data_IF_295938219904
#
_entry.id   IF_295938219904
#
_cell.length_a   1.000
_cell.length_b   1.000
_cell.length_c   1.000
_cell.angle_alpha   90.00
_cell.angle_beta   90.00
_cell.angle_gamma   90.00
#
_symmetry.space_group_name_H-M   'P 1'
#
loop_
_entity.id
_entity.type
_entity.pdbx_description
1 polymer ?
#
# COMPACT_ATOMS: atom_id res chain seq x y z
N UNK A 1 29.72 -9.64 5.17
CA UNK A 1 28.79 -9.07 5.89
C UNK A 1 27.65 -10.12 6.18
N UNK A 2 27.06 -10.63 7.14
CA UNK A 2 26.41 -11.83 6.81
C UNK A 2 25.13 -11.31 6.61
N UNK A 3 24.38 -12.01 5.67
CA UNK A 3 23.09 -11.55 4.62
C UNK A 3 22.45 -11.50 6.02
N UNK A 4 21.47 -11.05 6.28
CA UNK A 4 20.30 -11.10 7.23
C UNK A 4 19.30 -11.89 6.42
N UNK A 5 19.08 -12.50 6.84
CA UNK A 5 18.04 -13.90 6.27
C UNK A 5 16.85 -12.99 6.59
N UNK A 6 16.11 -11.95 5.51
CA UNK A 6 14.61 -11.70 5.73
C UNK A 6 13.55 -12.55 6.14
N UNK A 7 13.62 -12.89 7.52
CA UNK A 7 12.20 -13.69 7.93
C UNK A 7 11.26 -12.86 8.21
N UNK A 8 9.43 -13.71 7.64
CA UNK A 8 8.58 -13.32 7.83
C UNK A 8 8.23 -13.23 9.33
N UNK A 9 7.51 -12.39 10.11
CA UNK A 9 6.78 -12.68 11.35
C UNK A 9 6.01 -13.70 11.44
N UNK A 10 5.39 -14.65 12.43
CA UNK A 10 4.37 -14.99 11.96
C UNK A 10 2.91 -14.30 12.53
N UNK A 11 2.32 -15.07 11.59
CA UNK A 11 0.89 -14.27 11.09
C UNK A 11 -0.02 -14.19 12.53
N UNK A 12 -0.43 -13.77 13.32
CA UNK A 12 -1.78 -12.89 14.25
C UNK A 12 -3.29 -13.84 13.89
N UNK A 13 -3.02 -12.83 13.00
CA UNK A 13 -4.52 -12.82 12.35
C UNK A 13 -5.40 -12.13 13.09
N UNK A 14 -5.31 -11.12 13.99
CA UNK A 14 -5.83 -10.86 14.59
C UNK A 14 -6.14 -9.12 14.54
N UNK A 15 -5.61 -8.37 13.53
CA UNK A 15 -5.20 -7.17 12.92
C UNK A 15 -4.39 -6.37 13.58
N UNK A 16 -4.01 -6.77 14.99
CA UNK A 16 -3.25 -6.17 15.90
C UNK A 16 -1.87 -5.17 14.97
N UNK A 17 -0.73 -4.39 15.27
CA UNK A 17 0.09 -4.13 15.36
C UNK A 17 -0.13 -3.71 14.00
N UNK A 18 -0.91 -3.43 13.40
CA UNK A 18 -0.75 -2.81 11.61
C UNK A 18 -0.66 -4.10 11.02
N UNK A 19 -0.84 -5.70 11.51
CA UNK A 19 -1.03 -6.46 10.27
C UNK A 19 -1.66 -6.58 9.38
N UNK A 20 -1.22 -6.58 8.40
CA UNK A 20 -1.78 -6.18 6.95
C UNK A 20 -2.32 -7.62 6.67
N UNK A 21 -2.82 -8.76 6.55
CA UNK A 21 -3.19 -9.98 5.67
C UNK A 21 -2.46 -10.49 4.48
N UNK A 22 -2.70 -9.03 3.84
CA UNK A 22 -2.45 -8.84 2.32
C UNK A 22 -1.01 -8.87 2.11
N UNK A 23 -0.34 -7.71 3.12
CA UNK A 23 1.41 -7.36 3.05
C UNK A 23 1.74 -8.40 3.29
N UNK A 24 1.53 -9.10 4.57
CA UNK A 24 1.91 -10.44 4.85
C UNK A 24 2.05 -11.75 4.12
N UNK A 25 0.88 -12.26 3.47
CA UNK A 25 0.89 -12.57 2.63
C UNK A 25 2.19 -13.39 1.36
N UNK A 26 1.88 -11.87 1.03
CA UNK A 26 2.76 -11.34 -0.25
C UNK A 26 4.41 -11.55 0.11
N UNK A 27 4.67 -10.78 1.28
CA UNK A 27 6.09 -11.18 2.14
C UNK A 27 6.09 -12.96 2.31
N UNK A 28 5.48 -13.71 2.18
CA UNK A 28 5.70 -14.62 3.07
C UNK A 28 5.47 -15.99 1.35
N UNK A 29 5.05 -15.28 0.49
CA UNK A 29 4.89 -16.16 -0.97
C UNK A 29 6.23 -15.71 -1.37
N UNK A 30 6.94 -14.26 -1.19
CA UNK A 30 8.52 -14.07 -1.78
C UNK A 30 9.19 -14.47 -1.47
N UNK A 31 9.23 -15.21 -0.03
CA UNK A 31 10.19 -16.50 0.62
C UNK A 31 10.08 -17.79 0.18
N UNK A 32 8.66 -17.88 -0.74
CA UNK A 32 8.93 -19.24 -1.52
C UNK A 32 9.69 -19.61 -2.22
N UNK A 33 10.65 -20.55 -2.09
CA UNK A 33 11.30 -21.34 -3.15
C UNK A 33 10.34 -21.41 -4.41
N UNK A 34 11.48 -20.72 -5.71
CA UNK A 34 10.07 -21.66 -6.90
C UNK A 34 10.27 -22.75 -6.98
N UNK A 35 11.00 -23.56 -6.87
CA UNK A 35 11.28 -25.16 -7.38
C UNK A 35 10.36 -25.46 -5.79
N UNK A 36 9.48 -24.87 -4.97
CA UNK A 36 8.72 -26.15 -4.21
C UNK A 36 7.40 -25.79 -4.45
N UNK A 37 7.14 -27.81 -4.24
CA UNK A 37 5.63 -28.07 -4.46
C UNK A 37 4.44 -27.44 -3.54
N UNK A 38 3.26 -27.56 -4.05
CA UNK A 38 2.01 -27.31 -3.63
C UNK A 38 2.49 -27.77 -1.55
N UNK A 39 2.21 -28.94 -1.88
CA UNK A 39 2.54 -29.45 -0.20
C UNK A 39 3.27 -28.87 0.44
N UNK A 40 4.61 -28.77 0.09
CA UNK A 40 5.83 -27.61 0.55
C UNK A 40 5.51 -26.54 1.09
N UNK A 41 4.87 -25.86 -0.05
CA UNK A 41 4.63 -24.57 0.54
C UNK A 41 3.54 -24.41 1.48
N UNK A 42 2.40 -25.47 1.73
CA UNK A 42 0.69 -26.01 2.37
C UNK A 42 1.49 -25.99 3.98
N UNK A 43 3.04 -27.07 3.73
CA UNK A 43 3.82 -26.90 5.29
C UNK A 43 4.36 -26.21 5.62
N UNK A 44 4.81 -25.17 4.67
CA UNK A 44 5.33 -24.07 5.58
C UNK A 44 4.67 -22.86 5.86
N UNK A 45 3.37 -22.89 5.30
CA UNK A 45 2.26 -21.53 5.81
C UNK A 45 1.74 -22.04 6.73
N UNK A 46 1.98 -23.70 7.78
CA UNK A 46 1.23 -23.41 8.79
C UNK A 46 2.78 -23.32 9.82
N UNK A 47 3.87 -23.59 9.24
CA UNK A 47 4.56 -22.71 10.44
C UNK A 47 4.69 -21.72 10.73
N UNK A 48 4.40 -20.78 9.89
CA UNK A 48 4.29 -19.19 9.51
C UNK A 48 3.09 -18.77 10.36
N UNK A 49 2.26 -19.35 11.25
CA UNK A 49 0.82 -18.81 11.98
C UNK A 49 1.53 -19.11 13.59
N UNK A 50 0.76 -18.56 14.19
CA UNK A 50 1.13 -17.91 15.59
C UNK A 50 0.57 -19.67 16.59
N UNK A 51 1.22 -20.17 16.91
CA UNK A 51 0.93 -21.51 17.74
C UNK A 51 -0.03 -21.28 18.84
N UNK A 52 -1.16 -22.16 18.55
CA UNK A 52 -2.03 -22.11 19.84
C UNK A 52 -3.42 -21.00 19.95
N UNK A 53 -3.09 -20.04 18.79
CA UNK A 53 -4.13 -18.81 18.31
C UNK A 53 -4.76 -19.23 17.35
N UNK A 54 -5.82 -17.99 17.29
CA UNK A 54 -7.07 -18.21 16.25
C UNK A 54 -6.58 -18.88 14.78
N UNK A 55 -5.62 -18.36 14.20
CA UNK A 55 -4.97 -18.91 12.92
C UNK A 55 -4.34 -20.15 12.91
N UNK A 56 -3.96 -20.66 14.25
CA UNK A 56 -3.29 -22.16 13.63
C UNK A 56 -4.83 -23.03 13.42
N UNK A 57 -6.17 -22.81 15.06
CA UNK A 57 -7.25 -23.15 14.88
C UNK A 57 -8.12 -23.24 13.36
N UNK A 58 -7.87 -22.07 12.52
CA UNK A 58 -8.52 -21.94 11.68
C UNK A 58 -7.73 -22.60 10.61
N UNK A 59 -6.32 -22.95 10.56
CA UNK A 59 -5.67 -24.05 9.53
C UNK A 59 -5.92 -25.57 9.87
N UNK A 60 -6.24 -25.54 11.27
CA UNK A 60 -6.52 -27.20 11.28
C UNK A 60 -8.10 -27.56 10.69
N UNK A 61 -8.63 -26.70 10.94
CA UNK A 61 -10.39 -27.07 10.41
C UNK A 61 -10.42 -26.63 8.85
N UNK A 62 -9.09 -26.60 8.12
CA UNK A 62 -9.48 -26.31 6.81
C UNK A 62 -9.47 -28.19 6.18
N UNK A 63 -10.33 -28.41 5.49
CA UNK A 63 -10.28 -29.84 4.79
C UNK A 63 -9.12 -30.20 3.70
N UNK A 64 -8.74 -31.90 3.55
CA UNK A 64 -8.09 -31.91 2.55
C UNK A 64 -8.44 -30.66 1.33
N UNK A 65 -9.36 -30.71 0.41
CA UNK A 65 -9.43 -29.87 -0.48
C UNK A 65 -9.31 -28.73 -0.41
N UNK A 66 -9.29 -28.39 0.63
CA UNK A 66 -8.76 -26.60 0.83
C UNK A 66 -6.88 -26.52 0.81
N UNK A 67 -6.84 -27.66 1.76
CA UNK A 67 -5.19 -28.13 1.28
C UNK A 67 -4.18 -28.69 0.23
N UNK A 68 -5.26 -28.96 -1.01
CA UNK A 68 -4.65 -29.49 -2.23
C UNK A 68 -3.85 -28.99 -3.07
N UNK A 69 -3.89 -27.45 -3.02
CA UNK A 69 -3.01 -26.31 -3.78
C UNK A 69 -3.08 -25.45 -3.18
N UNK A 70 -1.59 -24.56 -3.18
CA UNK A 70 -1.15 -23.39 -2.38
C UNK A 70 -2.36 -22.18 -3.05
N UNK A 71 -2.71 -22.06 -3.67
CA UNK A 71 -3.92 -21.63 -4.53
C UNK A 71 -5.47 -21.57 -3.82
N UNK A 72 -5.80 -22.60 -2.90
CA UNK A 72 -6.90 -22.92 -2.52
C UNK A 72 -6.43 -22.56 -0.98
N UNK A 73 -5.17 -22.96 -0.56
CA UNK A 73 -5.00 -22.42 1.13
C UNK A 73 -5.37 -21.01 0.65
N UNK A 74 -4.32 -19.83 -0.06
CA UNK A 74 -4.50 -18.57 -0.35
C UNK A 74 -5.57 -18.05 -0.91
N UNK A 75 -6.93 -18.60 -1.33
CA UNK A 75 -8.25 -18.14 -1.62
C UNK A 75 -8.80 -17.99 -0.09
N UNK A 76 -9.31 -19.51 0.81
CA UNK A 76 -9.75 -19.96 1.87
C UNK A 76 -8.98 -18.59 2.85
N UNK A 77 -7.38 -18.20 2.97
CA UNK A 77 -6.97 -17.05 3.45
C UNK A 77 -7.29 -16.05 3.70
N UNK A 78 -7.66 -15.41 2.34
CA UNK A 78 -8.12 -14.46 1.56
C UNK A 78 -9.62 -14.10 1.92
N UNK A 79 -10.33 -15.00 2.52
CA UNK A 79 -11.75 -15.19 2.57
C UNK A 79 -11.88 -14.90 4.21
N UNK A 80 -11.18 -15.24 5.28
CA UNK A 80 -10.83 -15.48 5.88
C UNK A 80 -10.35 -14.03 6.67
N UNK A 81 -9.18 -13.35 6.30
CA UNK A 81 -8.59 -12.47 6.37
C UNK A 81 -8.62 -11.43 5.62
N UNK A 82 -9.95 -10.62 4.88
CA UNK A 82 -10.20 -10.16 3.87
C UNK A 82 -9.08 -8.89 3.70
N UNK A 83 -8.73 -8.12 2.44
CA UNK A 83 -7.58 -6.81 3.16
C UNK A 83 -8.79 -6.13 3.44
N UNK A 84 -8.01 -5.38 4.75
CA UNK A 84 -9.01 -4.05 4.94
C UNK A 84 -9.31 -3.39 4.23
N UNK A 85 -10.76 -3.14 3.94
CA UNK A 85 -11.48 -2.05 3.27
C UNK A 85 -11.11 -1.14 3.38
N UNK A 86 -10.05 -0.01 2.77
CA UNK A 86 -9.99 1.48 2.72
C UNK A 86 -11.25 2.27 2.74
N UNK A 87 -12.04 2.69 4.13
CA UNK A 87 -12.51 3.40 4.56
C UNK A 87 -12.45 4.72 3.13
N UNK A 88 -13.82 4.57 2.08
CA UNK A 88 -14.31 5.92 1.61
C UNK A 88 -14.08 6.95 1.73
N UNK A 89 -13.12 8.25 2.12
CA UNK A 89 -13.17 9.20 2.68
C UNK A 89 -14.19 9.91 2.22
N UNK A 90 -15.02 10.64 2.82
CA UNK A 90 -16.16 11.71 2.79
C UNK A 90 -15.25 12.64 1.25
N UNK A 91 -16.61 13.45 0.35
CA UNK A 91 -15.52 14.26 -0.04
C UNK A 91 -15.30 15.53 0.49
N UNK A 92 -15.88 15.92 1.70
CA UNK A 92 -15.49 16.80 2.52
C UNK A 92 -13.58 16.67 3.17
N UNK A 93 -13.57 15.35 3.43
CA UNK A 93 -12.42 14.93 4.33
C UNK A 93 -11.26 14.83 2.98
N UNK A 94 -11.85 14.47 1.65
CA UNK A 94 -11.15 14.28 0.13
C UNK A 94 -10.34 15.41 0.10
N UNK A 95 -11.34 16.54 0.23
CA UNK A 95 -10.86 18.23 0.02
C UNK A 95 -9.70 18.51 1.14
N UNK A 96 -10.14 18.26 2.23
CA UNK A 96 -9.19 18.31 3.15
C UNK A 96 -7.78 17.87 3.16
N UNK A 97 -8.15 16.79 2.92
CA UNK A 97 -6.72 16.51 2.43
C UNK A 97 -5.85 16.59 1.40
N UNK A 98 -6.31 17.30 0.51
CA UNK A 98 -5.76 18.26 -0.66
C UNK A 98 -5.58 19.20 0.07
N UNK A 99 -6.63 20.02 0.57
CA UNK A 99 -5.93 21.42 1.29
C UNK A 99 -4.75 21.53 2.20
N UNK A 100 -4.60 20.30 2.94
CA UNK A 100 -3.73 20.56 3.76
C UNK A 100 -1.90 20.19 2.93
N UNK A 101 -2.01 19.79 1.61
CA UNK A 101 -0.79 19.74 1.18
C UNK A 101 -0.17 20.98 0.50
N UNK A 102 -0.09 21.81 1.81
CA UNK A 102 0.59 23.42 1.08
C UNK A 102 1.95 23.16 0.35
N UNK A 103 2.17 23.72 -0.36
CA UNK A 103 3.55 24.14 -0.44
C UNK A 103 3.86 25.42 -0.56
N UNK A 104 5.24 26.00 0.16
CA UNK A 104 5.51 27.39 0.91
C UNK A 104 6.19 27.95 -0.51
N UNK A 105 5.72 29.33 -0.48
CA UNK A 105 6.74 30.10 -1.39
C UNK A 105 8.12 29.96 -1.69
N UNK A 106 8.39 30.19 -0.83
CA UNK A 106 9.82 30.30 -0.73
C UNK A 106 10.37 28.84 -1.15
N UNK A 107 9.80 27.70 -1.18
CA UNK A 107 10.34 26.24 -1.89
C UNK A 107 9.43 26.30 -3.47
N UNK A 108 9.19 27.05 -4.17
CA UNK A 108 8.83 27.17 -5.72
C UNK A 108 10.24 27.27 -6.10
N UNK A 109 10.12 26.74 -7.30
CA UNK A 109 11.79 26.93 -8.01
C UNK A 109 12.90 26.08 -7.51
N UNK A 110 12.51 25.68 -6.31
CA UNK A 110 13.61 25.11 -5.55
C UNK A 110 13.92 23.52 -6.16
N UNK A 111 15.12 23.08 -6.60
CA UNK A 111 15.26 22.04 -6.83
C UNK A 111 16.02 21.16 -5.57
N UNK A 112 15.12 19.78 -5.43
CA UNK A 112 14.62 18.91 -4.66
C UNK A 112 15.56 17.56 -4.95
N UNK A 113 16.00 17.09 -3.99
CA UNK A 113 16.32 15.72 -4.46
C UNK A 113 15.62 14.65 -3.84
N UNK A 114 14.49 14.05 -3.54
CA UNK A 114 14.23 13.19 -2.93
C UNK A 114 15.10 11.58 -3.38
N UNK A 115 15.75 10.62 -2.85
CA UNK A 115 16.27 9.50 -3.42
C UNK A 115 16.70 9.83 -4.82
N UNK A 116 16.46 8.76 -5.79
CA UNK A 116 17.41 8.36 -7.04
C UNK A 116 17.17 10.01 -8.14
N UNK A 117 16.15 10.39 -7.71
CA UNK A 117 15.45 11.51 -8.70
C UNK A 117 15.90 12.71 -8.21
N UNK A 118 16.13 13.75 -9.24
CA UNK A 118 15.52 15.12 -8.77
C UNK A 118 15.01 15.69 -9.19
N UNK A 119 13.93 16.74 -8.53
CA UNK A 119 12.93 17.38 -9.40
C UNK A 119 12.59 18.77 -8.69
N UNK A 120 12.19 19.70 -9.44
CA UNK A 120 11.38 21.08 -8.56
C UNK A 120 10.18 20.52 -7.48
N UNK A 121 10.55 21.38 -6.42
CA UNK A 121 9.58 21.39 -5.59
C UNK A 121 8.70 21.11 -5.90
N UNK A 122 8.03 22.20 -6.85
CA UNK A 122 6.70 22.29 -7.35
C UNK A 122 6.10 21.39 -8.20
N UNK A 123 6.90 20.52 -8.63
CA UNK A 123 6.60 19.39 -9.45
C UNK A 123 6.77 18.25 -8.67
N UNK A 124 7.49 18.01 -7.49
CA UNK A 124 7.09 17.21 -6.31
C UNK A 124 5.77 17.61 -6.09
N UNK A 125 5.71 18.67 -5.28
CA UNK A 125 3.90 18.81 -4.96
C UNK A 125 2.99 18.07 -5.80
N UNK A 126 2.81 19.15 -7.30
CA UNK A 126 1.79 18.30 -8.20
C UNK A 126 1.87 16.67 -7.74
N UNK A 127 3.14 16.40 -8.43
CA UNK A 127 2.81 14.68 -8.14
C UNK A 127 2.29 14.09 -6.91
N UNK A 128 2.72 14.50 -5.87
CA UNK A 128 2.48 13.94 -4.14
C UNK A 128 0.74 14.20 -4.36
N UNK A 129 -0.25 15.36 -4.82
CA UNK A 129 -1.67 15.28 -4.76
C UNK A 129 -2.13 14.78 -5.91
N UNK A 130 -1.27 14.92 -6.85
CA UNK A 130 -1.86 13.41 -7.78
C UNK A 130 -2.40 12.04 -7.13
N UNK A 131 -0.68 11.53 -6.81
CA UNK A 131 -0.82 10.25 -6.11
C UNK A 131 -1.59 10.02 -4.80
N UNK A 132 -2.10 11.05 -4.07
CA UNK A 132 -2.88 11.38 -2.78
C UNK A 132 -4.43 11.02 -3.63
N UNK A 133 -4.53 12.08 -4.89
CA UNK A 133 -6.15 11.87 -5.18
C UNK A 133 -6.39 10.61 -5.99
N UNK A 134 -5.58 9.79 -6.58
CA UNK A 134 -5.54 8.74 -7.07
C UNK A 134 -6.07 7.75 -5.73
N UNK A 135 -4.93 7.65 -4.89
CA UNK A 135 -5.31 7.38 -3.38
C UNK A 135 -6.41 7.23 -2.79
N UNK A 136 -7.35 8.45 -3.10
CA UNK A 136 -8.44 8.50 -2.82
C UNK A 136 -9.78 7.83 -3.45
N UNK A 137 -9.39 7.37 -5.13
CA UNK A 137 -10.32 7.25 -5.89
C UNK A 137 -10.92 7.96 -7.03
N UNK A 138 -9.89 9.39 -6.73
CA UNK A 138 -9.77 10.42 -8.15
C UNK A 138 -9.04 9.98 -8.94
N UNK A 139 -9.44 8.83 -10.02
CA UNK A 139 -8.79 8.07 -11.27
C UNK A 139 -8.64 9.86 -12.26
N UNK A 140 -9.83 10.49 -12.04
CA UNK A 140 -10.04 11.67 -13.52
C UNK A 140 -9.28 12.52 -12.87
N UNK A 141 -8.44 12.65 -11.71
CA UNK A 141 -7.87 13.81 -11.35
C UNK A 141 -8.47 15.09 -11.14
N UNK A 142 -9.57 15.34 -10.91
CA UNK A 142 -10.66 16.67 -10.63
C UNK A 142 -10.43 17.54 -9.24
N UNK A 143 -9.81 16.27 -8.44
CA UNK A 143 -9.68 17.04 -6.84
C UNK A 143 -7.84 17.96 -7.06
N UNK A 144 -7.29 17.79 -8.28
CA UNK A 144 -6.40 18.59 -8.52
C UNK A 144 -6.56 20.56 -8.34
N UNK A 145 -8.09 20.40 -8.68
CA UNK A 145 -8.69 21.93 -8.61
C UNK A 145 -8.66 22.77 -7.47
N UNK A 146 -9.34 21.65 -6.43
CA UNK A 146 -8.94 21.72 -4.82
C UNK A 146 -7.55 22.25 -4.05
N UNK A 147 -6.20 21.94 -4.88
CA UNK A 147 -5.23 22.25 -4.63
C UNK A 147 -5.24 23.75 -4.65
N UNK A 148 -5.24 23.91 -6.14
CA UNK A 148 -5.54 24.84 -7.07
C UNK A 148 -6.21 26.27 -6.34
N UNK A 149 -7.26 25.99 -5.60
CA UNK A 149 -7.90 27.06 -4.57
C UNK A 149 -7.14 27.64 -3.81
N UNK A 150 -5.95 26.78 -2.90
CA UNK A 150 -5.24 26.99 -1.70
C UNK A 150 -3.81 27.55 -2.49
N UNK A 151 -3.53 27.77 -3.13
CA UNK A 151 -2.19 28.53 -3.93
C UNK A 151 -1.95 29.66 -4.32
N UNK A 152 -1.07 29.99 -3.88
CA UNK A 152 -0.16 31.30 -4.15
C UNK A 152 -0.01 31.96 -5.45
N UNK A 153 -0.70 32.90 -5.53
CA UNK A 153 -0.67 33.35 -7.50
C UNK A 153 0.35 32.96 -8.27
N UNK A 154 1.32 33.02 -8.28
CA UNK A 154 2.78 32.58 -8.43
C UNK A 154 3.17 31.54 -8.94
N UNK A 155 2.34 30.45 -8.19
CA UNK A 155 2.65 29.33 -8.94
C UNK A 155 1.79 28.80 -10.03
N UNK A 156 0.59 29.53 -10.11
CA UNK A 156 -0.80 29.35 -11.12
C UNK A 156 -0.03 29.69 -12.46
N UNK A 157 0.82 31.27 -12.37
CA UNK A 157 1.59 31.28 -13.45
C UNK A 157 2.71 30.42 -13.90
N UNK A 158 3.62 29.70 -12.81
CA UNK A 158 4.24 28.52 -13.29
C UNK A 158 4.22 27.21 -13.73
N UNK A 159 2.68 26.70 -13.30
CA UNK A 159 2.10 25.45 -13.69
C UNK A 159 1.02 25.62 -15.01
N UNK A 160 0.96 26.89 -15.35
CA UNK A 160 -0.37 27.32 -16.76
C UNK A 160 0.97 26.98 -18.24
N UNK A 161 2.23 27.03 -17.56
CA UNK A 161 3.72 26.82 -18.63
C UNK A 161 3.47 25.35 -19.19
N UNK A 162 3.50 24.25 -18.20
CA UNK A 162 3.72 23.01 -18.39
C UNK A 162 2.09 22.06 -18.91
N UNK A 163 1.12 22.74 -18.94
CA UNK A 163 0.07 21.59 -19.31
C UNK A 163 -1.18 21.79 -20.79
N UNK A 164 -0.28 23.19 -21.53
CA UNK A 164 -1.05 24.24 -22.75
C UNK A 164 0.60 23.59 -23.86
N UNK A 165 1.01 22.48 -24.10
CA UNK A 165 1.57 21.82 -25.31
C UNK A 165 1.20 20.27 -25.38
#
# INVERSE_FOLDING_TARGET
MPDTVKSVPLFYGDYGGNENPSAWFAQFELLLPIAWTDTQCVQRFSMQLTPGEVTEEWYHNLTSLHLSSFTNLKHEFFKCWPPPKRPKLTQAQQKECIMAQVLKEEEIGVWTQEGRTGNYAHVTWVLNISCLAMGMGDVDGTMIEYALEGILDLLKDHLKCVYNS
#
